data_IF_985529005539
#
_entry.id   IF_985529005539
#
_cell.length_a   1.000
_cell.length_b   1.000
_cell.length_c   1.000
_cell.angle_alpha   90.00
_cell.angle_beta   90.00
_cell.angle_gamma   90.00
#
_symmetry.space_group_name_H-M   'P 1'
#
loop_
_entity.id
_entity.type
_entity.pdbx_description
1 polymer ?
#
# COMPACT_ATOMS: atom_id res chain seq x y z
N UNK A 1 17.03 -15.35 -17.09
CA UNK A 1 15.75 -15.71 -16.23
C UNK A 1 14.97 -13.79 -16.71
N UNK A 2 13.95 -13.57 -17.42
CA UNK A 2 14.01 -12.48 -17.51
C UNK A 2 12.88 -11.81 -16.55
N UNK A 3 12.78 -12.22 -15.04
CA UNK A 3 11.51 -12.05 -14.58
C UNK A 3 12.54 -11.49 -13.07
N UNK A 4 13.69 -11.50 -13.42
CA UNK A 4 14.77 -10.62 -12.02
C UNK A 4 15.13 -9.17 -12.32
N UNK A 5 14.17 -8.40 -11.88
CA UNK A 5 14.24 -7.14 -11.72
C UNK A 5 15.18 -6.97 -10.41
N UNK A 6 16.28 -6.35 -10.07
CA UNK A 6 17.27 -6.57 -9.24
C UNK A 6 16.70 -5.20 -8.07
N UNK A 7 15.64 -4.80 -8.50
CA UNK A 7 14.92 -3.89 -7.55
C UNK A 7 13.37 -3.94 -7.48
N UNK A 8 13.72 -5.10 -6.35
CA UNK A 8 12.51 -5.08 -5.27
C UNK A 8 11.85 -4.09 -4.79
N UNK A 9 10.85 -3.48 -5.59
CA UNK A 9 10.17 -2.46 -5.31
C UNK A 9 9.08 -2.29 -3.72
N UNK A 10 8.62 -1.32 -3.17
CA UNK A 10 7.88 -1.62 -2.11
C UNK A 10 6.48 -2.35 -2.41
N UNK A 11 5.98 -2.08 -3.51
CA UNK A 11 4.51 -3.02 -4.03
C UNK A 11 4.76 -4.25 -3.85
N UNK A 12 5.96 -4.30 -4.43
CA UNK A 12 6.04 -5.74 -4.42
C UNK A 12 6.56 -7.06 -3.30
N UNK A 13 7.45 -6.05 -2.23
CA UNK A 13 7.41 -7.11 -0.97
C UNK A 13 6.04 -6.84 0.02
N UNK A 14 4.92 -5.50 -0.69
CA UNK A 14 3.56 -5.48 0.55
C UNK A 14 2.77 -6.51 -0.72
N UNK A 15 3.37 -7.37 -1.49
CA UNK A 15 2.09 -7.95 -2.39
C UNK A 15 2.25 -9.59 -1.14
N UNK A 16 3.42 -9.66 -0.93
CA UNK A 16 3.77 -11.05 0.06
C UNK A 16 3.18 -10.94 1.32
N UNK A 17 2.71 -9.58 1.94
CA UNK A 17 2.02 -9.84 2.95
C UNK A 17 0.10 -10.54 2.62
N UNK A 18 0.23 -10.19 1.58
CA UNK A 18 -1.59 -11.21 1.13
C UNK A 18 -1.48 -12.52 1.62
N UNK A 19 -2.60 -12.97 1.87
CA UNK A 19 -3.61 -12.30 2.34
C UNK A 19 -4.49 -11.56 3.55
N UNK A 20 -3.19 -11.03 4.88
CA UNK A 20 -3.17 -10.65 5.69
C UNK A 20 -3.78 -9.23 5.10
N UNK A 21 -4.77 -8.16 6.05
CA UNK A 21 -4.99 -6.91 5.98
C UNK A 21 -3.70 -6.36 5.88
N UNK A 22 -3.78 -5.16 4.99
CA UNK A 22 -2.87 -4.21 5.04
C UNK A 22 -2.64 -2.64 4.73
N UNK A 23 -2.47 -1.71 5.74
CA UNK A 23 -2.59 -0.28 5.56
C UNK A 23 -1.42 0.26 5.44
N UNK A 24 -1.16 1.23 3.92
CA UNK A 24 0.15 1.91 3.61
C UNK A 24 -0.46 3.41 4.18
N UNK A 25 0.36 4.02 4.87
CA UNK A 25 -0.15 5.46 5.32
C UNK A 25 1.10 6.35 4.67
N UNK A 26 0.68 7.66 4.22
CA UNK A 26 1.71 8.63 3.85
C UNK A 26 3.26 7.73 2.49
N UNK A 27 2.64 7.19 1.70
CA UNK A 27 3.43 6.70 0.87
C UNK A 27 4.49 7.90 0.17
N UNK A 28 5.55 7.74 0.18
CA UNK A 28 6.22 8.68 -0.57
C UNK A 28 7.08 8.04 -1.64
N UNK A 29 7.84 9.13 -2.86
CA UNK A 29 8.65 8.63 -3.68
C UNK A 29 10.00 8.53 -3.44
N UNK A 30 10.67 8.29 -4.17
CA UNK A 30 12.61 8.26 -3.75
C UNK A 30 13.36 9.24 -3.40
N UNK A 31 12.49 10.48 -3.58
CA UNK A 31 13.03 11.54 -2.95
C UNK A 31 12.53 11.85 -1.25
N UNK A 32 12.17 11.32 -0.92
CA UNK A 32 11.18 11.33 0.21
C UNK A 32 9.97 12.04 0.71
N UNK A 33 8.97 12.97 -0.85
CA UNK A 33 7.79 13.69 -1.06
C UNK A 33 7.12 12.25 -1.30
N UNK A 34 5.68 13.05 -0.34
CA UNK A 34 4.38 12.38 -0.12
C UNK A 34 4.07 12.46 -1.53
N UNK A 35 3.18 11.19 -2.04
CA UNK A 35 2.52 11.21 -3.60
C UNK A 35 1.30 11.00 -2.86
N UNK A 36 0.64 11.99 -3.75
CA UNK A 36 -0.62 11.94 -3.93
C UNK A 36 -1.66 10.91 -4.22
N UNK A 37 -2.67 11.07 -4.05
CA UNK A 37 -3.51 9.58 -4.52
C UNK A 37 -3.77 9.48 -5.36
N UNK A 38 -3.29 9.77 -6.64
CA UNK A 38 -3.53 9.64 -8.24
C UNK A 38 -2.41 8.75 -8.23
N UNK A 39 -1.19 9.68 -7.97
CA UNK A 39 0.29 8.38 -7.96
C UNK A 39 0.50 7.40 -6.94
N UNK A 40 -0.18 7.47 -6.07
CA UNK A 40 -0.07 6.35 -4.97
C UNK A 40 -1.31 5.13 -6.02
N UNK A 41 -2.88 5.01 -6.13
CA UNK A 41 -3.06 4.31 -6.83
C UNK A 41 -2.52 3.83 -8.26
N UNK A 42 -1.38 4.57 -8.65
CA UNK A 42 -0.74 3.96 -10.27
C UNK A 42 0.79 3.27 -9.54
N UNK A 43 1.14 3.38 -8.31
CA UNK A 43 2.40 2.87 -7.05
C UNK A 43 2.53 1.90 -7.32
N UNK A 44 0.56 1.98 -6.28
CA UNK A 44 0.91 0.43 -6.11
C UNK A 44 -0.61 -0.21 -6.60
N UNK A 45 -0.99 -0.28 -8.07
CA UNK A 45 -1.41 -0.89 -8.73
C UNK A 45 -1.67 -2.39 -8.74
N UNK A 46 -0.32 -2.73 -9.24
CA UNK A 46 0.08 -4.24 -8.72
C UNK A 46 -0.61 -4.92 -7.44
N UNK A 47 0.13 -4.42 -6.18
CA UNK A 47 -0.49 -4.31 -5.05
C UNK A 47 -2.03 -4.91 -4.83
N UNK A 48 -2.70 -3.93 -5.63
CA UNK A 48 -4.27 -3.72 -5.53
C UNK A 48 -4.69 -4.90 -6.29
N UNK A 49 -4.06 -5.38 -7.23
CA UNK A 49 -4.34 -6.77 -8.49
C UNK A 49 -4.58 -7.58 -7.41
N UNK A 50 -3.83 -7.69 -6.55
CA UNK A 50 -3.17 -8.99 -5.67
C UNK A 50 -4.26 -9.09 -4.68
N UNK A 51 -4.53 -8.23 -3.77
CA UNK A 51 -5.24 -7.86 -2.95
C UNK A 51 -6.89 -8.39 -3.59
N UNK A 52 -7.48 -7.50 -4.46
CA UNK A 52 -8.57 -7.82 -5.13
C UNK A 52 -8.82 -9.25 -5.95
N UNK A 53 -7.91 -10.34 -5.29
CA UNK A 53 -7.92 -11.74 -6.00
C UNK A 53 -8.05 -12.42 -4.38
N UNK A 54 -8.14 -11.59 -3.09
CA UNK A 54 -8.66 -12.41 -1.93
C UNK A 54 -9.90 -11.48 -1.55
N UNK A 55 -10.64 -12.46 -1.15
CA UNK A 55 -12.32 -12.00 -0.88
C UNK A 55 -12.33 -11.60 0.44
N UNK A 56 -11.22 -11.60 1.45
CA UNK A 56 -10.89 -11.61 2.79
C UNK A 56 -9.91 -10.26 3.60
N UNK A 57 -9.14 -9.92 2.10
CA UNK A 57 -8.14 -9.32 2.65
C UNK A 57 -8.44 -7.96 2.13
N UNK A 58 -8.52 -6.98 3.11
CA UNK A 58 -8.27 -5.37 3.34
C UNK A 58 -6.97 -4.40 3.09
N UNK A 59 -7.22 -3.76 1.90
CA UNK A 59 -5.66 -2.81 1.53
C UNK A 59 -6.40 -1.68 1.81
N UNK A 60 -6.03 -1.16 2.50
CA UNK A 60 -5.90 0.63 3.21
C UNK A 60 -4.72 1.69 2.43
N UNK A 61 -5.47 2.90 1.62
CA UNK A 61 -4.16 3.35 1.02
C UNK A 61 -4.73 4.84 1.23
N UNK A 62 -3.35 5.37 2.13
CA UNK A 62 -3.65 6.58 3.23
C UNK A 62 -2.94 7.55 2.79
N UNK A 63 -2.83 8.81 1.18
CA UNK A 63 -1.68 9.06 0.84
C UNK A 63 -1.46 10.41 1.30
N UNK A 64 -2.50 10.83 1.62
CA UNK A 64 -3.13 12.58 3.00
C UNK A 64 -3.41 12.66 3.65
N UNK A 65 -2.90 11.81 4.95
CA UNK A 65 -3.33 12.23 6.14
C UNK A 65 -3.01 12.75 7.15
N UNK A 66 -3.67 13.58 7.88
CA UNK A 66 -3.57 14.52 8.91
C UNK A 66 -3.74 12.98 10.12
N UNK A 67 -2.25 13.99 11.07
CA UNK A 67 -2.31 12.81 12.34
C UNK A 67 -3.33 12.20 13.08
N UNK A 68 -4.70 13.11 13.34
CA UNK A 68 -5.99 12.27 13.43
C UNK A 68 -6.47 11.44 12.61
N UNK A 69 -6.60 11.65 11.06
CA UNK A 69 -7.15 10.89 10.32
C UNK A 69 -6.54 8.99 9.98
N UNK A 70 -4.95 9.26 10.55
CA UNK A 70 -4.31 8.06 10.87
C UNK A 70 -4.44 7.35 12.07
N UNK A 71 -4.58 8.31 13.08
CA UNK A 71 -5.34 7.37 14.73
C UNK A 71 -7.06 6.79 14.59
N UNK A 72 -7.99 7.08 13.62
CA UNK A 72 -8.61 6.94 13.18
C UNK A 72 -8.72 5.39 12.43
N UNK A 73 -7.80 5.19 11.66
CA UNK A 73 -7.73 4.39 10.46
C UNK A 73 -6.86 3.01 11.14
N UNK A 74 -5.66 3.36 12.21
CA UNK A 74 -5.60 2.38 12.71
C UNK A 74 -6.38 1.98 13.95
N UNK A 75 -7.40 2.39 14.44
CA UNK A 75 -8.25 2.28 15.53
C UNK A 75 -9.48 0.99 14.74
N UNK A 76 -9.31 1.74 13.46
CA UNK A 76 -10.89 0.71 12.68
C UNK A 76 -9.64 -0.43 11.96
N UNK A 77 -8.56 -0.75 12.16
CA UNK A 77 -7.88 -1.79 11.79
C UNK A 77 -7.43 -3.05 12.43
N UNK A 78 -7.86 -2.59 13.86
CA UNK A 78 -6.99 -3.61 15.14
C UNK A 78 -8.78 -3.88 15.98
N UNK A 79 -9.74 -2.93 15.44
CA UNK A 79 -11.19 -3.63 16.18
C UNK A 79 -11.52 -4.09 14.77
#
# INVERSE_FOLDING_TARGET
DPFFRPNIDLPDIAACLAPRDLCIINPTDYTGKPINAAKAKKAFAYLRSVYAHHSNAVLKLLPECSQQSVSDSILKFIH
#
